data_IF_912266634522
#
_entry.id   IF_912266634522
#
_cell.length_a   1.000
_cell.length_b   1.000
_cell.length_c   1.000
_cell.angle_alpha   90.00
_cell.angle_beta   90.00
_cell.angle_gamma   90.00
#
_symmetry.space_group_name_H-M   'P 1'
#
loop_
_entity.id
_entity.type
_entity.pdbx_description
1 polymer ?
#
# COMPACT_ATOMS: atom_id res chain seq x y z
N UNK A 1 -6.37 -12.96 -14.27
CA UNK A 1 -7.44 -13.51 -13.32
C UNK A 1 -8.21 -12.47 -12.42
N UNK A 2 -9.16 -12.14 -11.99
CA UNK A 2 -9.68 -10.73 -10.77
C UNK A 2 -9.38 -11.22 -9.22
N UNK A 3 -8.74 -11.39 -8.66
CA UNK A 3 -9.00 -11.64 -7.08
C UNK A 3 -9.90 -10.12 -6.64
N UNK A 4 -11.21 -10.89 -5.94
CA UNK A 4 -12.18 -10.00 -5.21
C UNK A 4 -11.83 -10.57 -3.51
N UNK A 5 -10.84 -9.72 -2.97
CA UNK A 5 -10.77 -9.48 -1.39
C UNK A 5 -11.85 -9.02 -0.81
N UNK A 6 -12.46 -9.86 0.12
CA UNK A 6 -13.85 -9.09 0.39
C UNK A 6 -12.76 -9.45 2.18
N UNK A 7 -11.99 -8.11 2.57
CA UNK A 7 -11.44 -8.47 3.94
C UNK A 7 -12.48 -7.97 4.93
N UNK A 8 -12.29 -8.36 6.23
CA UNK A 8 -13.14 -7.78 7.27
C UNK A 8 -14.49 -7.68 7.59
N UNK A 9 -14.61 -8.08 8.77
CA UNK A 9 -16.93 -7.63 8.97
C UNK A 9 -16.84 -6.65 9.13
N UNK A 10 -16.41 -5.54 9.58
CA UNK A 10 -16.16 -4.56 9.65
C UNK A 10 -16.75 -3.42 8.67
N UNK A 11 -16.89 -3.76 7.06
CA UNK A 11 -16.73 -3.39 5.75
C UNK A 11 -17.74 -4.20 5.12
N UNK A 12 -19.02 -4.32 5.57
CA UNK A 12 -20.05 -4.71 4.63
C UNK A 12 -20.52 -4.67 2.90
N UNK A 13 -19.25 -3.36 2.58
CA UNK A 13 -19.48 -2.31 1.17
C UNK A 13 -18.54 -2.34 0.26
N UNK A 14 -17.54 -2.59 0.99
CA UNK A 14 -16.07 -2.47 -0.08
C UNK A 14 -16.05 -4.01 -0.89
N UNK A 15 -16.25 -3.60 -1.56
CA UNK A 15 -14.96 -4.80 -2.75
C UNK A 15 -14.19 -4.43 -3.48
N UNK A 16 -12.47 -4.65 -3.27
CA UNK A 16 -11.58 -4.55 -4.20
C UNK A 16 -11.20 -5.35 -5.06
N UNK A 17 -10.72 -4.95 -6.07
CA UNK A 17 -10.88 -5.60 -7.17
C UNK A 17 -9.40 -5.35 -7.56
N UNK A 18 -8.59 -6.22 -7.68
CA UNK A 18 -6.82 -6.01 -8.08
C UNK A 18 -6.80 -6.51 -9.57
N UNK A 19 -6.57 -5.56 -10.79
CA UNK A 19 -6.22 -5.90 -11.64
C UNK A 19 -4.90 -6.50 -12.25
N UNK A 20 -4.52 -7.53 -13.41
CA UNK A 20 -3.66 -7.66 -13.70
C UNK A 20 -2.47 -6.93 -13.94
N UNK A 21 -2.92 -5.43 -14.19
CA UNK A 21 -2.00 -4.45 -14.47
C UNK A 21 -1.46 -3.19 -12.89
N UNK A 22 -1.35 -4.12 -11.75
CA UNK A 22 -1.20 -3.67 -10.16
C UNK A 22 -2.18 -2.26 -10.12
N UNK A 23 -3.26 -2.28 -11.04
CA UNK A 23 -4.37 -0.93 -10.24
C UNK A 23 -5.06 -1.78 -9.40
N UNK A 24 -5.10 -1.33 -8.33
CA UNK A 24 -6.30 -1.53 -7.44
C UNK A 24 -6.82 -0.88 -7.68
N UNK A 25 -8.79 -1.09 -7.78
CA UNK A 25 -9.98 -0.72 -7.90
C UNK A 25 -10.53 -0.98 -6.49
N UNK A 26 -10.93 0.26 -5.72
CA UNK A 26 -11.47 0.41 -4.92
C UNK A 26 -12.90 0.79 -5.50
N UNK A 27 -14.29 -0.91 -4.94
CA UNK A 27 -15.35 -1.13 -5.39
C UNK A 27 -16.19 0.07 -4.48
N UNK A 28 -16.29 0.77 -3.83
CA UNK A 28 -17.67 1.05 -2.83
C UNK A 28 -19.18 0.70 -2.99
N UNK A 29 -19.51 -0.12 -2.84
CA UNK A 29 -21.43 -0.79 -3.12
C UNK A 29 -22.42 0.69 -3.14
N UNK A 30 -23.06 1.03 -3.90
CA UNK A 30 -24.25 1.77 -3.85
C UNK A 30 -24.66 3.06 -4.72
N UNK A 31 -23.37 3.92 -5.28
CA UNK A 31 -23.71 4.80 -5.76
C UNK A 31 -22.22 5.15 -7.03
N UNK A 32 -22.60 5.11 -7.88
CA UNK A 32 -22.13 5.05 -9.63
C UNK A 32 -20.61 5.99 -9.33
N UNK A 33 -21.48 7.54 -9.87
CA UNK A 33 -20.79 8.29 -9.28
C UNK A 33 -19.59 9.03 -8.27
N UNK A 34 -19.60 8.16 -6.88
CA UNK A 34 -18.87 7.82 -6.03
C UNK A 34 -17.63 6.73 -6.24
N UNK A 35 -18.15 5.80 -6.92
CA UNK A 35 -17.55 4.82 -7.77
C UNK A 35 -15.96 5.21 -8.54
N UNK A 36 -16.93 6.00 -9.34
CA UNK A 36 -15.84 6.57 -10.54
C UNK A 36 -14.71 7.51 -10.11
N UNK A 37 -15.25 8.42 -9.22
CA UNK A 37 -14.31 9.45 -8.37
C UNK A 37 -13.34 8.35 -7.73
N UNK A 38 -14.00 7.32 -6.91
CA UNK A 38 -12.93 6.63 -5.84
C UNK A 38 -12.14 5.96 -6.89
N UNK A 39 -12.13 5.72 -7.79
CA UNK A 39 -11.32 4.51 -8.91
C UNK A 39 -10.60 5.41 -9.19
N UNK A 40 -10.88 6.32 -10.03
CA UNK A 40 -9.66 7.46 -10.38
C UNK A 40 -8.62 8.51 -9.37
N UNK A 41 -9.38 8.63 -8.12
CA UNK A 41 -8.55 8.97 -7.09
C UNK A 41 -7.37 7.56 -6.02
N UNK A 42 -8.28 6.27 -6.50
CA UNK A 42 -7.68 5.37 -5.67
C UNK A 42 -5.99 5.13 -6.83
N UNK A 43 -5.89 5.43 -8.13
CA UNK A 43 -5.01 5.20 -9.18
C UNK A 43 -4.43 6.12 -9.08
N UNK A 44 -4.78 7.70 -8.72
CA UNK A 44 -4.11 8.86 -8.56
C UNK A 44 -2.87 8.75 -7.42
N UNK A 45 -3.59 8.21 -6.46
CA UNK A 45 -2.91 7.90 -5.00
C UNK A 45 -2.23 6.85 -5.24
N UNK A 46 -2.16 5.94 -5.72
CA UNK A 46 -1.38 4.74 -5.90
C UNK A 46 -0.04 5.51 -7.15
N UNK A 47 -0.17 5.89 -7.52
CA UNK A 47 0.75 6.25 -8.56
C UNK A 47 1.37 7.14 -8.11
N UNK A 48 0.65 8.21 -7.41
CA UNK A 48 1.52 9.47 -6.61
C UNK A 48 2.65 8.78 -5.68
N UNK A 49 2.10 7.81 -4.74
CA UNK A 49 2.94 6.79 -3.65
C UNK A 49 3.92 6.25 -4.26
N UNK A 50 3.34 5.23 -5.74
CA UNK A 50 4.35 4.79 -6.20
C UNK A 50 5.51 5.14 -6.33
N UNK A 51 5.04 6.39 -7.58
CA UNK A 51 6.27 7.52 -8.08
C UNK A 51 7.29 7.46 -7.19
N UNK A 52 6.79 8.43 -5.82
CA UNK A 52 7.49 8.39 -4.63
C UNK A 52 8.40 8.06 -4.51
N UNK A 53 8.14 6.47 -4.12
CA UNK A 53 8.69 5.60 -3.62
C UNK A 53 10.02 5.07 -4.35
N UNK A 54 9.49 4.88 -5.81
CA UNK A 54 10.23 4.48 -6.91
C UNK A 54 11.10 5.41 -7.39
N UNK A 55 11.01 6.75 -6.66
CA UNK A 55 12.15 7.71 -7.08
C UNK A 55 13.40 7.45 -6.82
N UNK A 56 12.96 7.14 -4.78
CA UNK A 56 14.07 6.91 -4.14
C UNK A 56 14.59 5.32 -4.27
N UNK A 57 13.45 4.69 -4.65
CA UNK A 57 14.16 2.74 -4.66
C UNK A 57 14.50 2.29 -6.21
N UNK A 58 14.34 2.83 -7.40
CA UNK A 58 14.99 2.71 -8.53
C UNK A 58 13.99 1.94 -9.14
N UNK A 59 14.67 0.90 -9.95
CA UNK A 59 13.89 -0.66 -10.53
C UNK A 59 14.11 -1.40 -10.35
N UNK A 60 14.99 -2.11 -9.74
CA UNK A 60 15.48 -3.18 -8.85
C UNK A 60 15.73 -2.95 -7.41
N UNK A 61 14.94 -3.69 -6.78
CA UNK A 61 14.74 -3.64 -5.45
C UNK A 61 13.64 -4.75 -4.69
N UNK A 62 14.35 -5.20 -3.42
CA UNK A 62 13.76 -6.51 -2.74
C UNK A 62 12.38 -5.34 -2.22
N UNK A 63 12.51 -4.65 -2.17
CA UNK A 63 11.01 -3.88 -1.26
C UNK A 63 9.69 -4.05 -2.59
N UNK A 64 8.71 -4.55 -1.90
CA UNK A 64 7.39 -5.21 -2.56
C UNK A 64 6.64 -4.18 -3.04
N UNK A 65 6.33 -3.78 -4.58
CA UNK A 65 5.55 -2.74 -4.95
C UNK A 65 3.99 -3.05 -4.73
N UNK A 66 3.80 -4.07 -3.77
CA UNK A 66 2.14 -3.71 -3.64
C UNK A 66 2.04 -2.74 -2.12
N UNK A 67 3.05 -3.07 -1.36
CA UNK A 67 3.19 -2.10 -0.24
C UNK A 67 2.84 -0.99 -0.92
N UNK A 68 3.49 -0.18 -1.91
CA UNK A 68 2.98 0.89 -2.36
C UNK A 68 1.46 1.18 -2.62
N UNK A 69 1.02 -0.15 -3.79
CA UNK A 69 -0.28 -0.37 -4.02
C UNK A 69 -1.28 -0.18 -2.83
N UNK A 70 -1.31 -1.03 -2.18
CA UNK A 70 -1.84 -1.40 -0.53
C UNK A 70 -1.75 0.37 -0.32
N UNK A 71 -0.92 1.29 0.23
CA UNK A 71 -1.26 2.16 0.96
C UNK A 71 -1.70 3.42 0.29
N UNK A 72 -1.49 3.59 -1.55
CA UNK A 72 -2.22 4.18 -2.22
C UNK A 72 -3.85 3.77 -2.31
N UNK A 73 -4.23 2.38 -2.29
CA UNK A 73 -5.23 2.03 -2.14
C UNK A 73 -6.15 2.49 -1.01
N UNK A 74 -5.51 2.50 0.36
CA UNK A 74 -6.00 2.69 1.88
C UNK A 74 -6.38 4.37 1.85
N UNK A 75 -5.13 5.32 0.75
CA UNK A 75 -5.87 6.61 0.87
C UNK A 75 -7.15 6.96 -0.23
N UNK A 76 -7.30 6.09 -1.09
CA UNK A 76 -8.26 5.99 -1.82
C UNK A 76 -9.41 5.71 -0.98
N UNK A 77 -9.21 4.94 -0.17
CA UNK A 77 -10.87 4.42 0.44
C UNK A 77 -11.15 5.67 1.76
N UNK A 78 -9.71 6.15 2.60
CA UNK A 78 -9.87 7.01 3.28
C UNK A 78 -10.11 8.43 2.90
N UNK A 79 -9.66 8.40 1.49
CA UNK A 79 -10.56 10.05 1.15
C UNK A 79 -12.22 9.73 0.41
N UNK A 80 -12.54 8.45 -0.19
CA UNK A 80 -14.07 8.51 -0.09
C UNK A 80 -15.03 8.55 1.10
N UNK A 81 -14.28 8.02 2.19
CA UNK A 81 -15.27 7.98 3.52
C UNK A 81 -15.32 9.22 3.79
N UNK A 82 -13.84 9.90 4.21
CA UNK A 82 -13.90 11.57 4.99
C UNK A 82 -13.84 13.03 4.22
N UNK A 83 -13.10 12.57 2.87
CA UNK A 83 -12.75 13.65 2.30
C UNK A 83 -11.77 14.90 3.53
N UNK A 84 -11.03 13.97 4.30
CA UNK A 84 -9.84 14.73 5.05
C UNK A 84 -8.69 14.29 5.23
N UNK A 85 -8.08 15.11 4.38
CA UNK A 85 -5.88 15.15 3.95
C UNK A 85 -5.52 14.21 5.35
N UNK A 86 -5.89 14.72 6.69
CA UNK A 86 -5.40 13.99 8.47
C UNK A 86 -5.61 12.69 8.19
N UNK A 87 -6.76 12.44 8.02
CA UNK A 87 -7.17 11.14 7.86
C UNK A 87 -6.57 10.24 7.05
N UNK A 88 -6.48 10.64 5.58
CA UNK A 88 -5.81 10.42 4.28
C UNK A 88 -4.19 10.03 4.50
N UNK A 89 -2.89 10.86 5.04
CA UNK A 89 -1.93 11.03 5.33
C UNK A 89 -1.98 9.87 6.64
N UNK A 90 -2.42 9.82 7.90
CA UNK A 90 -2.51 8.61 8.87
C UNK A 90 -2.57 7.42 7.97
N UNK A 91 -3.53 7.05 7.37
CA UNK A 91 -4.06 5.77 6.89
C UNK A 91 -2.95 5.74 5.52
N UNK A 92 -1.74 6.53 4.89
CA UNK A 92 -0.66 6.13 4.26
C UNK A 92 0.54 5.61 5.28
N UNK A 93 0.75 6.49 6.18
CA UNK A 93 1.79 6.02 7.53
C UNK A 93 1.29 4.99 8.10
N UNK A 94 0.37 4.31 8.41
CA UNK A 94 -0.03 3.63 9.49
C UNK A 94 -0.05 2.28 7.98
N UNK A 95 -0.45 2.46 7.38
CA UNK A 95 -0.13 1.43 6.00
C UNK A 95 1.24 0.79 5.80
N UNK A 96 1.91 1.68 5.01
CA UNK A 96 3.25 2.03 5.25
C UNK A 96 3.82 1.35 6.57
N UNK A 97 3.59 1.39 7.38
CA UNK A 97 4.52 0.78 8.70
C UNK A 97 4.22 -0.70 9.07
N UNK A 98 2.80 -0.98 8.75
CA UNK A 98 2.58 -2.30 8.76
C UNK A 98 3.20 -3.21 7.50
N UNK A 99 3.07 -2.47 6.79
CA UNK A 99 3.45 -3.66 5.41
C UNK A 99 5.06 -3.39 4.84
N UNK A 100 5.48 -2.11 5.58
CA UNK A 100 7.36 -2.54 4.94
C UNK A 100 8.21 -3.47 5.26
N UNK A 101 8.08 -4.54 5.62
CA UNK A 101 8.72 -5.95 5.67
C UNK A 101 8.40 -6.61 4.61
N UNK A 102 7.54 -6.51 3.66
CA UNK A 102 7.17 -7.08 2.67
C UNK A 102 8.17 -7.15 1.52
N UNK A 103 8.78 -8.72 1.20
CA UNK A 103 10.01 -8.48 0.19
C UNK A 103 9.34 -8.45 -1.30
N UNK A 104 10.04 -8.35 -2.27
CA UNK A 104 10.08 -8.48 -3.48
C UNK A 104 10.81 -9.73 -4.32
N UNK A 105 10.30 -10.88 -3.95
CA UNK A 105 11.08 -12.50 -5.09
C UNK A 105 10.26 -12.96 -6.53
N UNK A 106 9.66 -11.38 -6.93
CA UNK A 106 9.49 -11.41 -8.68
C UNK A 106 8.28 -11.55 -8.83
N UNK A 107 7.36 -11.78 -9.88
CA UNK A 107 6.41 -11.69 -10.29
C UNK A 107 5.60 -13.34 -10.39
N UNK A 108 4.96 -13.63 -9.26
CA UNK A 108 5.14 -15.00 -8.87
C UNK A 108 3.16 -15.24 -8.27
N UNK A 109 2.87 -16.22 -8.12
CA UNK A 109 1.27 -16.50 -7.65
C UNK A 109 0.93 -16.21 -6.03
N UNK A 110 2.17 -16.41 -5.70
CA UNK A 110 2.31 -15.42 -4.31
C UNK A 110 2.05 -13.56 -4.25
N UNK A 111 2.28 -13.30 -5.13
CA UNK A 111 1.65 -11.82 -5.39
C UNK A 111 0.57 -11.26 -4.65
N UNK A 112 -0.43 -12.29 -5.46
CA UNK A 112 -1.80 -12.02 -5.48
C UNK A 112 -1.90 -12.07 -3.97
N UNK A 113 -1.52 -12.85 -2.79
CA UNK A 113 -1.85 -12.75 -1.75
C UNK A 113 -0.80 -11.26 -1.05
N UNK A 114 0.37 -11.48 -1.29
CA UNK A 114 0.53 -9.95 -1.17
C UNK A 114 0.27 -8.63 -0.90
N UNK A 115 -0.76 -8.83 -2.25
CA UNK A 115 -1.50 -7.49 -2.77
C UNK A 115 -2.51 -7.35 -1.61
N UNK A 116 -3.12 -8.57 -1.78
CA UNK A 116 -4.25 -8.91 -0.79
C UNK A 116 -4.60 -8.33 0.67
N UNK A 117 -2.81 -8.76 1.52
CA UNK A 117 -2.33 -8.32 2.70
C UNK A 117 -2.00 -6.87 2.42
N UNK A 118 -1.59 -6.06 1.60
CA UNK A 118 -1.33 -4.52 1.81
C UNK A 118 -2.18 -4.02 1.42
N UNK A 119 -3.53 -3.96 0.71
CA UNK A 119 -4.59 -3.42 0.78
C UNK A 119 -5.13 -3.83 2.23
N UNK A 120 -4.96 -5.04 2.71
CA UNK A 120 -5.43 -5.17 4.21
C UNK A 120 -5.36 -3.97 5.11
N UNK A 121 -3.63 -3.99 4.74
CA UNK A 121 -3.06 -3.14 6.09
C UNK A 121 -3.46 -1.96 5.48
N UNK A 122 -3.41 -0.96 4.52
CA UNK A 122 -4.27 0.22 4.08
C UNK A 122 -5.91 0.27 4.73
N UNK A 123 -6.79 -0.74 5.10
CA UNK A 123 -7.98 -0.55 5.62
C UNK A 123 -7.79 -0.39 6.90
N UNK A 124 -6.58 -1.67 7.37
CA UNK A 124 -6.10 -1.62 9.20
C UNK A 124 -5.89 0.05 9.07
N UNK A 125 -5.01 0.70 8.32
CA UNK A 125 -4.14 1.62 8.44
C UNK A 125 -5.22 3.11 8.52
N UNK A 126 -6.59 2.83 8.03
CA UNK A 126 -7.94 3.83 8.25
C UNK A 126 -8.53 4.05 9.60
N UNK A 127 -8.57 2.14 9.74
CA UNK A 127 -9.30 2.14 10.77
C UNK A 127 -8.54 2.03 12.32
N UNK A 128 -7.12 2.18 12.26
CA UNK A 128 -6.46 2.73 13.43
C UNK A 128 -6.26 4.01 13.91
N UNK A 129 -6.59 4.84 12.35
CA UNK A 129 -7.00 5.99 12.79
C UNK A 129 -8.06 6.58 13.19
N UNK A 130 -9.11 6.12 12.40
CA UNK A 130 -10.44 6.59 12.84
C UNK A 130 -11.00 6.08 14.82
N UNK A 131 -9.93 4.92 15.50
CA UNK A 131 -10.01 5.16 16.20
C UNK A 131 -8.88 5.04 17.42
N UNK A 132 -8.12 6.47 16.99
CA UNK A 132 -6.85 6.72 17.69
C UNK A 132 -5.55 5.88 17.72
N UNK A 133 -5.92 4.75 17.18
CA UNK A 133 -4.50 3.82 17.35
C UNK A 133 -3.37 4.11 16.50
N UNK A 134 -3.39 5.49 15.64
CA UNK A 134 -2.06 5.24 14.92
C UNK A 134 -0.63 5.32 14.96
N UNK A 135 0.15 5.37 14.42
CA UNK A 135 1.62 5.32 14.42
C UNK A 135 2.07 6.48 14.54
N UNK A 136 3.11 6.91 15.24
CA UNK A 136 3.18 7.90 15.53
C UNK A 136 4.85 8.25 15.29
N UNK A 137 5.34 9.72 14.93
CA UNK A 137 6.69 9.60 14.75
C UNK A 137 7.95 9.15 15.91
N UNK A 138 8.43 8.41 15.71
CA UNK A 138 9.71 7.75 16.37
C UNK A 138 9.38 5.86 16.83
N UNK A 139 7.93 5.48 16.49
CA UNK A 139 7.56 4.51 15.86
C UNK A 139 8.41 3.77 15.33
N UNK A 140 9.62 2.84 14.63
CA UNK A 140 10.19 2.74 13.98
C UNK A 140 10.90 3.30 13.48
N UNK A 141 10.33 3.16 11.50
CA UNK A 141 10.54 3.94 10.28
C UNK A 141 9.47 4.91 10.29
N UNK A 142 8.35 5.21 11.28
CA UNK A 142 7.56 6.36 11.41
C UNK A 142 8.29 7.53 11.65
N UNK A 143 8.37 8.81 10.77
CA UNK A 143 8.61 9.82 11.32
C UNK A 143 7.62 11.21 11.42
N UNK A 144 7.63 12.93 11.52
CA UNK A 144 6.86 13.27 11.95
C UNK A 144 6.58 13.89 10.25
N UNK A 145 4.97 13.24 9.58
CA UNK A 145 4.79 13.61 8.44
C UNK A 145 4.92 12.16 7.63
N UNK A 146 3.84 12.57 6.61
CA UNK A 146 3.72 11.44 5.89
C UNK A 146 5.16 10.99 4.87
N UNK A 147 5.91 12.41 4.11
CA UNK A 147 6.61 12.60 3.22
C UNK A 147 7.92 12.10 3.86
N UNK A 148 7.86 12.28 5.38
CA UNK A 148 9.26 12.10 6.24
C UNK A 148 9.13 10.60 6.13
N UNK A 149 8.46 9.95 6.58
CA UNK A 149 8.36 8.42 6.74
C UNK A 149 8.19 7.95 5.53
N UNK A 150 7.86 8.47 4.09
CA UNK A 150 8.11 7.55 2.64
C UNK A 150 9.22 7.87 2.27
N UNK A 151 9.60 8.81 2.57
CA UNK A 151 11.79 9.30 2.48
C UNK A 151 12.31 7.88 3.21
N UNK A 152 12.13 7.35 4.33
CA UNK A 152 12.90 6.53 5.02
C UNK A 152 12.65 5.31 4.46
N UNK A 153 11.17 5.18 4.01
CA UNK A 153 11.18 3.73 3.76
C UNK A 153 11.88 3.53 2.26
N UNK A 154 11.60 4.68 1.40
CA UNK A 154 12.40 4.70 0.31
C UNK A 154 14.19 4.35 0.96
N UNK A 155 14.30 4.80 1.63
CA UNK A 155 16.08 4.73 2.44
C UNK A 155 16.12 3.11 2.29
N UNK A 156 15.40 2.91 3.07
CA UNK A 156 15.31 1.15 3.32
C UNK A 156 15.47 0.43 2.21
N UNK A 157 14.32 0.41 0.86
CA UNK A 157 14.14 -0.09 0.06
C UNK A 157 15.40 -0.18 -0.64
N UNK A 158 16.01 1.17 -1.25
CA UNK A 158 17.08 1.82 -1.92
C UNK A 158 18.59 1.50 -1.56
N UNK A 159 18.87 1.03 -0.28
CA UNK A 159 19.99 1.66 0.39
C UNK A 159 19.77 -0.10 1.55
N UNK A 160 18.87 -0.21 2.38
CA UNK A 160 19.03 -1.12 2.80
C UNK A 160 18.60 -2.75 2.72
N UNK A 161 18.16 -2.53 1.35
CA UNK A 161 17.72 -3.59 1.16
C UNK A 161 18.47 -4.85 -0.54
N UNK A 162 20.21 -3.94 -0.94
CA UNK A 162 20.83 -4.50 -1.68
C UNK A 162 21.60 -5.33 -1.08
N UNK A 163 21.60 -5.76 -0.27
CA UNK A 163 21.91 -7.57 0.01
C UNK A 163 20.76 -8.07 -0.15
N UNK A 164 19.39 -7.78 0.34
CA UNK A 164 18.56 -8.67 0.35
C UNK A 164 18.22 -9.27 -0.95
N UNK A 165 18.18 -8.12 -1.66
CA UNK A 165 17.80 -8.20 -2.97
C UNK A 165 18.67 -9.04 -3.98
N UNK A 166 20.22 -9.01 -3.85
CA UNK A 166 21.11 -10.07 -4.25
C UNK A 166 21.07 -11.44 -3.75
N UNK A 167 20.26 -11.34 -2.25
CA UNK A 167 20.13 -13.08 -1.79
C UNK A 167 19.13 -13.79 -2.34
N UNK A 168 17.83 -12.93 -2.87
CA UNK A 168 16.69 -13.38 -3.58
C UNK A 168 17.36 -14.02 -4.55
N UNK A 169 18.16 -13.15 -5.45
CA UNK A 169 18.34 -13.45 -6.94
C UNK A 169 19.08 -14.46 -6.55
N UNK A 170 20.13 -14.61 -6.07
CA UNK A 170 20.68 -16.30 -5.83
C UNK A 170 20.01 -17.22 -5.47
N UNK A 171 19.26 -17.09 -4.62
CA UNK A 171 18.10 -18.10 -3.83
C UNK A 171 17.33 -18.36 -5.57
N UNK A 172 16.87 -17.47 -6.27
CA UNK A 172 15.88 -17.56 -7.03
C UNK A 172 16.81 -18.46 -8.45
N UNK A 173 17.87 -18.32 -8.73
CA UNK A 173 18.67 -18.91 -9.74
C UNK A 173 19.08 -19.86 -9.50
N UNK A 174 19.59 -20.68 -8.40
CA UNK A 174 19.98 -22.10 -7.83
C UNK A 174 19.06 -22.84 -7.75
N UNK A 175 17.78 -22.57 -8.18
CA UNK A 175 16.13 -23.18 -7.95
C UNK A 175 16.06 -24.60 -9.14
#
# INVERSE_FOLDING_TARGET
GAFICTSAPYIKRLAVIIADDFVCTVTVAGKAPVLIRGIILSCQNNISVTLHLKSGIGRLSAYCGAVSAGAGAGAGIAYLLTRDLRTINHTIVNALAISSGIVCDGAKASCAAKIAMAVDAGIMGFDMHENGCQFYGGDGLVSKGVENTIRNISQLGNEGMKETDKKIIEIMTNC
#
